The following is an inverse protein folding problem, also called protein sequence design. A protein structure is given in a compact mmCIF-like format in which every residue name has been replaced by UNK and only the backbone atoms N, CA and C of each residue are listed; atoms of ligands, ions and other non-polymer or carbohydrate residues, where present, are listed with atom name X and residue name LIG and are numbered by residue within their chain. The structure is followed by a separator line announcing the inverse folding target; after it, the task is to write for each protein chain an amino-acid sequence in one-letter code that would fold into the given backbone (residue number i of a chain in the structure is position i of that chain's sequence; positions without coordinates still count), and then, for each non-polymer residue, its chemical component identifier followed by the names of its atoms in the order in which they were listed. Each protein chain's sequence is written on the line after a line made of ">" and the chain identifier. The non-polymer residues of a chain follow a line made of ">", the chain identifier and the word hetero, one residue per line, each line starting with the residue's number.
data_IF_966863588302
#
_entry.id   IF_966863588302
#
_cell.length_a   1.000
_cell.length_b   1.000
_cell.length_c   1.000
_cell.angle_alpha   90.00
_cell.angle_beta   90.00
_cell.angle_gamma   90.00
#
_symmetry.space_group_name_H-M   'P 1'
#
loop_
_entity.id
_entity.type
_entity.pdbx_description
1 polymer ?
#
# COMPACT_ATOMS: atom_id res chain seq x y z
N UNK A 1 -11.88 -49.03 -55.48
CA UNK A 1 -12.91 -49.38 -54.12
C UNK A 1 -12.08 -48.74 -53.26
N UNK A 2 -12.35 -47.00 -52.66
CA UNK A 2 -11.31 -46.36 -51.45
C UNK A 2 -12.14 -46.59 -50.39
N UNK A 3 -10.75 -46.96 -49.55
CA UNK A 3 -10.87 -46.75 -47.93
C UNK A 3 -10.82 -45.40 -47.44
N UNK A 4 -11.68 -45.45 -46.44
CA UNK A 4 -11.92 -43.89 -45.66
C UNK A 4 -10.85 -43.48 -44.92
N UNK A 5 -10.36 -42.37 -44.73
CA UNK A 5 -9.33 -41.49 -44.26
C UNK A 5 -9.80 -41.40 -43.18
N UNK A 6 -9.81 -41.93 -41.68
CA UNK A 6 -9.75 -41.11 -40.37
C UNK A 6 -9.45 -40.05 -39.77
N UNK A 7 -9.54 -38.46 -40.01
CA UNK A 7 -8.69 -37.77 -39.23
C UNK A 7 -8.61 -37.95 -37.74
N UNK A 8 -7.79 -37.93 -37.37
CA UNK A 8 -7.96 -37.51 -35.72
C UNK A 8 -7.37 -36.34 -35.46
N UNK A 9 -8.51 -35.68 -34.89
CA UNK A 9 -7.77 -34.48 -34.27
C UNK A 9 -7.68 -34.54 -33.32
N UNK A 10 -6.06 -34.13 -32.89
CA UNK A 10 -5.35 -33.86 -31.57
C UNK A 10 -5.76 -32.40 -31.04
N UNK A 11 -6.49 -32.65 -30.05
CA UNK A 11 -7.64 -31.64 -29.51
C UNK A 11 -5.93 -31.23 -27.99
N UNK A 12 -5.17 -30.37 -28.70
CA UNK A 12 -4.55 -29.89 -27.43
C UNK A 12 -5.04 -29.48 -26.25
N UNK A 13 -5.50 -30.02 -24.91
CA UNK A 13 -5.95 -29.28 -24.09
C UNK A 13 -4.74 -28.14 -23.06
N UNK A 14 -5.39 -26.91 -23.80
CA UNK A 14 -4.70 -25.91 -23.08
C UNK A 14 -4.78 -26.12 -21.45
N UNK A 15 -3.71 -25.57 -20.63
CA UNK A 15 -3.53 -26.08 -19.69
C UNK A 15 -4.67 -25.11 -18.64
N UNK A 16 -5.69 -25.73 -17.86
CA UNK A 16 -6.52 -24.51 -17.30
C UNK A 16 -5.95 -23.74 -15.94
N UNK A 17 -5.94 -22.48 -16.75
CA UNK A 17 -5.42 -21.31 -15.77
C UNK A 17 -6.16 -21.52 -14.27
N UNK A 18 -5.43 -20.55 -13.26
CA UNK A 18 -5.47 -20.71 -12.28
C UNK A 18 -7.30 -20.10 -11.78
N UNK A 19 -8.12 -20.91 -11.08
CA UNK A 19 -8.86 -21.05 -10.41
C UNK A 19 -9.56 -19.81 -9.78
N UNK A 20 -8.85 -19.04 -8.83
CA UNK A 20 -8.34 -18.73 -7.73
C UNK A 20 -7.37 -17.69 -7.30
N UNK A 21 -7.59 -16.68 -6.76
CA UNK A 21 -5.98 -15.59 -5.94
C UNK A 21 -4.71 -16.21 -6.19
N UNK A 22 -5.04 -17.36 -5.24
CA UNK A 22 -4.46 -18.42 -4.23
C UNK A 22 -3.12 -18.52 -5.30
N UNK A 23 -4.13 -19.09 -6.21
CA UNK A 23 -3.74 -19.84 -7.96
C UNK A 23 -2.74 -18.64 -8.51
N UNK A 24 -3.32 -18.34 -9.06
CA UNK A 24 -2.53 -17.16 -9.77
C UNK A 24 -1.50 -15.97 -8.90
N UNK A 25 -1.53 -16.31 -7.84
CA UNK A 25 -0.05 -15.83 -6.91
C UNK A 25 0.90 -16.84 -7.14
N UNK A 26 0.55 -18.36 -6.82
CA UNK A 26 1.59 -19.38 -7.37
C UNK A 26 1.95 -19.19 -9.21
N UNK A 27 1.24 -19.13 -10.16
CA UNK A 27 1.29 -18.66 -11.04
C UNK A 27 2.29 -17.86 -11.40
N UNK A 28 2.24 -16.47 -11.13
CA UNK A 28 2.75 -15.66 -11.03
C UNK A 28 4.22 -15.37 -10.82
N UNK A 29 4.30 -15.56 -9.37
CA UNK A 29 5.37 -15.92 -8.96
C UNK A 29 6.84 -17.19 -9.01
N UNK A 30 6.16 -17.92 -9.51
CA UNK A 30 6.82 -20.11 -9.45
C UNK A 30 6.77 -20.57 -10.93
N UNK A 31 5.20 -19.96 -11.57
CA UNK A 31 5.44 -20.70 -12.99
C UNK A 31 4.48 -19.34 -13.63
N UNK A 32 5.48 -18.20 -13.96
CA UNK A 32 4.91 -17.63 -14.79
C UNK A 32 5.80 -17.48 -16.26
N UNK A 33 4.80 -17.59 -17.03
CA UNK A 33 4.86 -17.41 -18.08
C UNK A 33 4.26 -16.60 -19.08
N UNK A 34 4.62 -15.73 -19.11
CA UNK A 34 4.16 -14.43 -19.93
C UNK A 34 4.86 -14.09 -21.75
N UNK A 35 6.20 -14.08 -21.23
CA UNK A 35 6.98 -13.64 -22.54
C UNK A 35 7.50 -15.73 -23.48
N UNK A 36 7.29 -16.16 -22.34
CA UNK A 36 8.31 -17.88 -23.20
C UNK A 36 9.33 -17.72 -22.78
N UNK A 37 10.07 -17.13 -22.36
CA UNK A 37 11.56 -16.32 -22.53
C UNK A 37 12.13 -16.17 -20.92
N UNK A 38 13.20 -16.07 -21.08
CA UNK A 38 14.07 -15.54 -20.07
C UNK A 38 13.81 -14.26 -19.11
N UNK A 39 12.79 -13.52 -19.73
CA UNK A 39 12.33 -12.25 -18.95
C UNK A 39 11.11 -12.86 -18.26
N UNK A 40 10.57 -14.10 -18.08
CA UNK A 40 9.81 -14.50 -17.10
C UNK A 40 10.66 -14.76 -15.80
N UNK A 41 11.61 -14.94 -15.47
CA UNK A 41 12.77 -15.19 -14.24
C UNK A 41 12.58 -13.79 -14.01
N UNK A 42 12.54 -12.96 -14.63
CA UNK A 42 12.68 -11.72 -13.89
C UNK A 42 11.62 -11.00 -13.35
N UNK A 43 10.52 -11.77 -14.16
CA UNK A 43 9.44 -10.71 -13.88
C UNK A 43 8.49 -11.51 -12.95
N UNK A 44 9.02 -12.89 -12.72
CA UNK A 44 8.59 -13.61 -11.36
C UNK A 44 9.28 -13.07 -10.28
N UNK A 45 10.53 -12.52 -10.18
CA UNK A 45 11.12 -12.05 -9.19
C UNK A 45 10.29 -10.93 -8.60
N UNK A 46 10.15 -10.04 -9.70
CA UNK A 46 9.22 -9.29 -9.39
C UNK A 46 8.52 -9.22 -9.05
N UNK A 47 7.36 -9.79 -9.49
CA UNK A 47 5.71 -10.18 -8.73
C UNK A 47 6.09 -11.01 -7.52
N UNK A 48 7.19 -11.30 -6.83
CA UNK A 48 7.76 -11.77 -5.71
C UNK A 48 7.65 -10.64 -4.82
N UNK A 49 8.70 -9.51 -5.51
CA UNK A 49 8.72 -8.54 -4.68
C UNK A 49 7.48 -8.02 -4.20
N UNK A 50 7.13 -7.45 -5.13
CA UNK A 50 5.53 -7.03 -5.05
C UNK A 50 5.02 -7.38 -3.83
N UNK A 51 4.23 -9.40 -4.19
CA UNK A 51 3.82 -9.79 -3.54
C UNK A 51 3.90 -9.42 -1.80
N UNK A 52 5.60 -9.21 -1.36
CA UNK A 52 6.32 -9.54 -0.49
C UNK A 52 6.09 -8.01 0.09
N UNK A 53 5.62 -7.31 -0.93
CA UNK A 53 5.68 -5.62 -0.14
C UNK A 53 3.65 -5.62 0.41
N UNK A 54 2.70 -6.91 -0.29
CA UNK A 54 1.47 -6.74 -0.08
C UNK A 54 0.59 -5.44 -0.97
N UNK A 55 1.65 -5.10 -1.83
CA UNK A 55 0.92 -3.96 -3.23
C UNK A 55 1.07 -4.10 -4.62
N UNK A 56 0.71 -4.28 -5.63
CA UNK A 56 0.81 -4.09 -7.06
C UNK A 56 -0.17 -4.72 -7.78
N UNK A 57 0.56 -5.06 -9.23
CA UNK A 57 -0.16 -6.25 -9.76
C UNK A 57 0.92 -6.91 -10.54
N UNK A 58 0.63 -8.53 -10.06
CA UNK A 58 1.65 -9.34 -10.63
C UNK A 58 1.43 -10.23 -11.65
N UNK A 59 1.96 -10.65 -12.74
CA UNK A 59 1.54 -11.06 -14.36
C UNK A 59 2.12 -12.71 -14.44
N UNK A 60 1.34 -13.05 -15.04
CA UNK A 60 1.76 -14.24 -14.57
C UNK A 60 1.45 -15.35 -15.83
N UNK A 61 0.33 -14.59 -17.02
CA UNK A 61 0.30 -15.04 -17.96
C UNK A 61 -0.41 -14.00 -19.42
N UNK A 62 0.40 -14.28 -20.95
CA UNK A 62 -0.04 -13.03 -21.68
C UNK A 62 -1.60 -12.43 -21.57
N UNK A 63 -2.29 -13.57 -21.53
CA UNK A 63 -3.46 -13.98 -21.61
C UNK A 63 -4.88 -13.83 -20.74
N UNK A 64 -4.24 -13.90 -19.71
CA UNK A 64 -4.93 -13.14 -17.91
C UNK A 64 -4.86 -11.95 -17.51
N UNK A 65 -5.86 -11.26 -17.17
CA UNK A 65 -5.38 -10.45 -16.65
C UNK A 65 -4.60 -10.35 -15.45
N UNK A 66 -4.05 -9.21 -14.68
CA UNK A 66 -2.83 -9.52 -13.45
C UNK A 66 -3.74 -9.64 -12.87
N UNK A 67 -2.64 -10.30 -11.39
CA UNK A 67 -3.74 -10.17 -10.03
C UNK A 67 -2.57 -9.09 -9.42
N UNK A 68 -4.32 -8.52 -8.91
CA UNK A 68 -4.06 -7.35 -7.56
C UNK A 68 -3.22 -8.00 -6.39
N UNK A 69 -2.64 -7.43 -5.84
CA UNK A 69 -1.91 -7.71 -4.86
C UNK A 69 -2.12 -6.69 -3.74
N UNK A 70 -2.26 -7.56 -2.17
CA UNK A 70 -3.70 -6.51 -1.47
C UNK A 70 -2.17 -7.39 0.15
N UNK A 71 -2.47 -6.69 1.22
CA UNK A 71 -1.74 -6.97 2.54
C UNK A 71 -1.79 -8.28 2.79
N UNK A 72 -3.16 -9.14 2.40
CA UNK A 72 -3.85 -10.14 3.09
C UNK A 72 -3.44 -11.10 2.18
N UNK A 73 -2.64 -11.25 1.01
CA UNK A 73 -1.89 -12.11 0.49
C UNK A 73 -0.63 -12.86 1.32
N UNK A 74 -0.74 -14.63 1.01
CA UNK A 74 0.07 -14.93 2.25
C UNK A 74 2.07 -14.92 2.00
N UNK A 75 2.09 -13.72 1.29
CA UNK A 75 3.68 -13.67 0.86
C UNK A 75 3.98 -12.60 1.82
N UNK A 76 2.92 -11.87 1.53
CA UNK A 76 3.24 -9.69 2.58
C UNK A 76 3.85 -9.77 3.80
N UNK A 77 5.08 -10.07 3.46
CA UNK A 77 6.09 -10.02 4.78
C UNK A 77 6.82 -8.98 4.87
N UNK A 78 7.17 -7.99 4.05
CA UNK A 78 7.89 -6.97 4.26
C UNK A 78 6.93 -6.12 5.20
N UNK A 79 6.90 -6.06 6.41
CA UNK A 79 6.49 -5.15 7.45
C UNK A 79 7.92 -3.96 7.94
N UNK A 80 7.67 -2.92 7.18
CA UNK A 80 8.69 -2.00 7.53
C UNK A 80 8.38 -0.86 8.63
N UNK A 81 8.86 -1.07 9.63
CA UNK A 81 9.43 0.14 10.34
C UNK A 81 9.84 1.31 10.42
N UNK A 82 9.08 2.50 9.87
CA UNK A 82 9.58 3.65 9.38
C UNK A 82 9.94 3.98 10.89
N UNK A 83 11.04 5.03 11.13
CA UNK A 83 10.91 6.40 11.58
C UNK A 83 11.10 7.45 11.36
N UNK A 84 9.84 8.19 11.55
CA UNK A 84 9.81 9.50 10.93
C UNK A 84 10.31 10.34 11.95
N UNK A 85 11.23 11.19 11.79
CA UNK A 85 12.32 12.13 12.78
C UNK A 85 11.60 13.45 11.80
N UNK A 86 11.48 14.39 12.52
CA UNK A 86 11.32 16.03 12.62
C UNK A 86 12.33 16.11 12.60
N UNK A 87 13.10 16.70 11.13
CA UNK A 87 14.63 17.59 11.50
C UNK A 87 14.30 18.60 12.04
N UNK A 88 15.58 18.37 12.88
CA UNK A 88 15.84 19.78 13.98
C UNK A 88 15.02 19.98 15.25
N UNK A 89 14.40 19.15 15.43
CA UNK A 89 13.58 18.44 16.94
C UNK A 89 14.28 17.00 17.67
N UNK A 90 14.48 17.59 18.61
CA UNK A 90 14.62 16.50 19.52
C UNK A 90 13.11 15.63 19.91
N UNK A 91 12.94 14.28 20.91
CA UNK A 91 12.00 13.80 21.40
C UNK A 91 11.42 15.03 22.82
N UNK A 92 12.49 15.53 23.25
CA UNK A 92 12.09 16.10 24.43
C UNK A 92 10.92 17.52 24.22
N UNK A 93 10.93 17.67 22.67
CA UNK A 93 10.01 19.08 22.34
C UNK A 93 8.90 18.41 21.82
N UNK A 94 8.50 17.30 22.34
CA UNK A 94 6.97 16.24 22.02
C UNK A 94 6.47 16.83 20.98
N UNK A 95 6.80 16.64 19.39
CA UNK A 95 6.00 16.81 18.71
C UNK A 95 5.54 15.43 18.06
N UNK A 96 4.18 15.53 17.84
CA UNK A 96 3.77 14.34 17.02
C UNK A 96 2.95 14.60 15.70
N UNK A 97 3.22 13.83 14.72
CA UNK A 97 2.96 14.13 13.32
C UNK A 97 1.51 13.20 13.27
N UNK A 98 0.12 14.05 12.77
CA UNK A 98 -1.05 13.29 12.65
C UNK A 98 -1.58 13.83 11.18
N UNK A 99 -1.80 12.10 10.66
CA UNK A 99 -2.40 11.95 9.25
C UNK A 99 -3.80 11.96 9.10
N UNK A 100 -4.56 13.25 8.28
CA UNK A 100 -5.89 13.34 8.00
C UNK A 100 -6.11 12.86 6.39
N UNK A 101 -7.19 12.39 6.22
CA UNK A 101 -7.90 12.31 5.15
C UNK A 101 -8.55 13.45 4.49
N UNK A 102 -8.28 14.57 4.65
CA UNK A 102 -8.25 15.95 4.39
C UNK A 102 -7.67 16.78 4.11
N UNK A 103 -8.30 17.90 2.95
CA UNK A 103 -6.99 18.05 2.64
C UNK A 103 -6.22 19.27 2.95
N UNK A 104 -5.37 19.89 3.04
CA UNK A 104 -4.09 20.63 3.65
C UNK A 104 -5.25 22.06 4.02
N UNK A 105 -5.91 22.47 3.02
CA UNK A 105 -7.01 23.31 2.64
C UNK A 105 -7.90 23.45 3.63
N UNK A 106 -8.22 22.41 3.61
CA UNK A 106 -9.70 22.39 4.80
C UNK A 106 -9.11 22.08 6.04
N UNK A 107 -8.19 21.80 6.26
CA UNK A 107 -7.54 21.73 7.91
C UNK A 107 -6.76 23.02 8.43
N UNK A 108 -6.30 23.70 7.21
CA UNK A 108 -6.07 25.31 7.40
C UNK A 108 -7.41 26.01 7.95
N UNK A 109 -8.00 25.41 7.04
CA UNK A 109 -9.97 26.62 7.36
C UNK A 109 -10.31 26.16 8.35
N UNK A 110 -10.03 25.17 9.06
CA UNK A 110 -10.43 24.38 10.15
C UNK A 110 -9.51 24.16 11.50
N UNK A 111 -8.58 25.22 11.28
CA UNK A 111 -7.27 24.69 12.04
C UNK A 111 -7.97 25.22 13.54
N UNK A 112 -8.21 26.23 13.85
CA UNK A 112 -8.88 26.67 15.54
C UNK A 112 -9.87 25.15 15.88
N UNK A 113 -10.53 24.38 15.07
CA UNK A 113 -11.60 23.60 15.62
C UNK A 113 -11.11 22.63 15.62
N UNK A 114 -9.73 22.14 15.36
CA UNK A 114 -9.01 21.25 15.40
C UNK A 114 -8.30 21.52 16.74
N UNK A 115 -7.58 22.71 17.01
CA UNK A 115 -7.06 22.78 18.59
C UNK A 115 -8.14 22.75 19.44
N UNK A 116 -8.93 23.33 19.20
CA UNK A 116 -10.22 22.96 20.18
C UNK A 116 -10.74 21.97 20.19
N UNK A 117 -10.36 21.01 19.23
CA UNK A 117 -10.46 19.48 19.52
C UNK A 117 -9.90 18.55 20.08
N UNK A 118 -8.74 18.96 20.27
CA UNK A 118 -7.39 18.58 20.38
C UNK A 118 -7.06 19.00 21.77
N UNK A 119 -7.03 20.13 22.56
CA UNK A 119 -7.53 20.81 23.71
C UNK A 119 -8.28 19.89 24.69
N UNK A 120 -9.64 19.42 23.95
CA UNK A 120 -10.98 18.40 24.53
C UNK A 120 -10.62 17.22 24.71
N UNK A 121 -9.84 16.98 24.15
CA UNK A 121 -9.06 14.92 24.22
C UNK A 121 -8.09 15.42 25.31
N UNK A 122 -7.72 16.59 25.65
CA UNK A 122 -6.22 16.58 26.77
C UNK A 122 -6.96 17.10 27.89
N UNK A 123 -8.16 17.00 28.15
CA UNK A 123 -9.09 17.58 29.63
C UNK A 123 -9.63 18.76 29.51
N UNK A 124 -9.31 20.09 28.31
CA UNK A 124 -9.18 21.09 28.46
C UNK A 124 -8.76 21.71 29.33
N UNK A 125 -7.28 20.88 29.73
CA UNK A 125 -6.79 21.92 31.35
C UNK A 125 -6.28 23.04 30.67
N UNK A 126 -6.17 24.41 31.65
CA UNK A 126 -5.76 25.55 31.32
C UNK A 126 -4.46 25.84 31.66
N UNK A 127 -3.30 24.56 31.77
CA UNK A 127 -2.23 24.74 31.96
C UNK A 127 -1.73 24.26 30.46
N UNK A 128 -2.29 23.09 29.86
CA UNK A 128 -1.74 23.11 28.20
C UNK A 128 -2.20 23.64 27.14
N UNK A 129 -1.05 24.30 26.33
CA UNK A 129 -1.71 24.81 25.45
C UNK A 129 -1.10 24.09 23.86
N UNK A 130 -2.43 23.12 23.10
CA UNK A 130 -1.97 22.78 21.78
C UNK A 130 -1.47 23.39 20.37
N UNK A 131 -0.70 23.37 20.07
CA UNK A 131 0.22 24.29 19.16
C UNK A 131 0.01 23.16 17.54
N UNK A 132 0.10 24.12 16.46
CA UNK A 132 0.56 23.62 15.00
C UNK A 132 1.32 23.92 14.65
N UNK A 133 2.48 22.98 14.56
CA UNK A 133 3.49 23.51 14.18
C UNK A 133 3.88 23.57 12.40
N UNK A 134 3.21 22.77 11.84
CA UNK A 134 3.01 22.75 10.51
C UNK A 134 1.71 21.96 9.91
N UNK A 135 0.96 22.08 8.84
CA UNK A 135 0.21 21.59 8.41
C UNK A 135 0.71 21.34 6.42
N UNK A 136 1.06 20.36 5.88
CA UNK A 136 1.71 19.71 4.60
C UNK A 136 0.62 18.83 3.77
N UNK A 137 0.00 19.24 2.57
CA UNK A 137 -0.08 18.03 1.63
C UNK A 137 0.68 17.25 1.79
N UNK A 138 0.02 15.66 2.13
CA UNK A 138 0.63 14.63 1.40
C UNK A 138 0.05 13.92 0.65
N UNK A 139 -1.10 13.98 -0.17
CA UNK A 139 -1.95 13.72 -1.29
C UNK A 139 -2.74 14.78 -1.56
N UNK A 140 -3.56 14.50 -3.36
CA UNK A 140 -4.43 15.56 -3.45
C UNK A 140 -5.80 15.45 -2.51
N UNK A 141 -5.50 14.30 -1.13
CA UNK A 141 -6.77 14.14 -0.23
C UNK A 141 -6.51 14.22 0.91
N UNK A 142 -5.04 13.94 1.31
CA UNK A 142 -4.72 14.00 2.31
C UNK A 142 -3.78 14.81 3.27
N UNK A 143 -3.40 15.24 4.73
CA UNK A 143 -2.16 16.10 5.00
C UNK A 143 -1.98 15.66 6.07
N UNK A 144 -0.46 15.92 6.35
CA UNK A 144 0.38 15.75 7.90
C UNK A 144 0.41 16.99 8.77
N UNK A 145 0.06 16.61 9.94
CA UNK A 145 0.09 17.84 10.57
C UNK A 145 0.66 17.40 11.92
N UNK A 146 1.88 18.23 12.09
CA UNK A 146 2.65 18.46 13.26
C UNK A 146 2.23 19.16 14.51
N UNK A 147 2.13 18.30 15.65
CA UNK A 147 1.06 19.40 17.14
C UNK A 147 2.28 19.24 17.80
N UNK A 148 2.39 19.92 18.85
CA UNK A 148 3.50 19.87 20.15
C UNK A 148 2.00 20.77 20.96
N UNK A 149 2.83 19.78 22.59
CA UNK A 149 1.55 20.60 23.58
C UNK A 149 2.41 21.35 24.54
N UNK A 150 2.47 22.51 24.87
CA UNK A 150 3.37 23.33 25.91
C UNK A 150 2.52 23.15 27.32
N UNK A 151 3.33 23.08 28.37
CA UNK A 151 2.63 23.09 29.51
C UNK A 151 3.16 24.57 30.06
N UNK A 152 2.00 25.80 30.49
CA UNK A 152 2.17 27.23 30.50
C UNK A 152 2.86 27.14 32.58
N UNK A 153 2.43 25.70 33.27
CA UNK A 153 3.21 25.43 34.65
C UNK A 153 4.51 24.81 34.55
N UNK A 154 5.35 24.73 33.76
CA UNK A 154 6.62 24.27 33.68
C UNK A 154 7.26 25.11 32.90
#
# INVERSE_FOLDING_TARGET
>A
QQQPQQQQQLQQQQPQGPTNAHEALVAAVFNCCVFGDERDQVLAKWNLLQAQWGTGQAYYSRNAPPLELNEQNPLCRFKAVGYSRLGGKEDKDGHVALQFNKTEQEIKTNQQALTVSLSGLLGNKPNLAVNIESIKAVSETKSLVVIYVTDKAA
#
